data_IF_041047459553
#
_entry.id   IF_041047459553
#
_cell.length_a   1.000
_cell.length_b   1.000
_cell.length_c   1.000
_cell.angle_alpha   90.00
_cell.angle_beta   90.00
_cell.angle_gamma   90.00
#
_symmetry.space_group_name_H-M   'P 1'
#
loop_
_entity.id
_entity.type
_entity.pdbx_description
1 polymer ?
#
# COMPACT_ATOMS: atom_id res chain seq x y z
N UNK A 1 14.05 -5.95 -3.64
CA UNK A 1 14.33 -4.34 -2.55
C UNK A 1 14.03 -3.42 -3.25
N UNK A 2 12.71 -2.35 -3.33
CA UNK A 2 12.70 -1.45 -3.25
C UNK A 2 13.18 -0.76 -2.33
N UNK A 3 13.83 -0.01 -2.12
CA UNK A 3 14.28 0.55 -0.92
C UNK A 3 15.23 1.86 -0.73
N UNK A 4 14.89 2.99 -1.52
CA UNK A 4 15.20 3.91 -2.05
C UNK A 4 14.13 4.62 -0.83
N UNK A 5 14.45 4.97 0.53
CA UNK A 5 14.14 5.96 1.35
C UNK A 5 14.24 7.56 0.76
N UNK A 6 12.77 7.89 1.16
CA UNK A 6 12.60 9.91 1.08
C UNK A 6 13.53 10.62 1.88
N UNK A 7 14.96 10.24 1.94
CA UNK A 7 15.32 10.92 3.17
C UNK A 7 16.04 12.56 2.88
N UNK A 8 16.36 12.78 2.01
CA UNK A 8 16.99 13.68 1.22
C UNK A 8 15.47 14.98 1.68
N UNK A 9 14.49 14.60 0.76
CA UNK A 9 13.43 15.37 1.14
C UNK A 9 12.50 15.86 2.59
N UNK A 10 12.96 14.43 3.30
CA UNK A 10 12.71 14.32 4.40
C UNK A 10 13.31 15.89 5.72
N UNK A 11 14.76 15.36 5.11
CA UNK A 11 15.68 16.91 5.89
C UNK A 11 15.29 18.06 5.15
N UNK A 12 15.18 18.11 4.04
CA UNK A 12 14.68 19.44 3.29
C UNK A 12 13.20 20.08 3.92
N UNK A 13 12.36 19.29 3.94
CA UNK A 13 11.40 19.39 4.70
C UNK A 13 11.39 19.86 6.67
N UNK A 14 12.48 19.21 6.88
CA UNK A 14 12.44 19.62 8.50
C UNK A 14 13.66 20.59 8.20
N UNK A 15 14.33 21.05 8.09
CA UNK A 15 14.91 22.47 7.74
C UNK A 15 13.94 23.58 7.23
N UNK A 16 13.16 23.55 6.22
CA UNK A 16 12.31 24.32 6.15
C UNK A 16 11.19 24.54 7.02
N UNK A 17 10.50 23.67 7.61
CA UNK A 17 9.31 23.82 8.08
C UNK A 17 8.97 23.17 9.76
N UNK A 18 10.19 23.16 10.52
CA UNK A 18 10.21 22.05 11.60
C UNK A 18 9.28 21.48 11.95
N UNK A 19 8.64 20.42 10.95
CA UNK A 19 7.53 19.51 11.17
C UNK A 19 7.39 18.72 12.57
N UNK A 20 6.43 18.18 13.28
CA UNK A 20 6.29 17.33 14.29
C UNK A 20 6.91 15.87 13.01
N UNK A 21 7.01 15.03 13.42
CA UNK A 21 7.50 13.99 12.89
C UNK A 21 7.34 12.57 13.46
N UNK A 22 6.51 11.97 12.89
CA UNK A 22 5.74 10.77 13.64
C UNK A 22 6.08 9.16 12.48
N UNK A 23 6.74 8.67 13.41
CA UNK A 23 7.43 6.71 12.29
C UNK A 23 6.03 5.95 12.77
N UNK A 24 5.02 5.13 11.95
CA UNK A 24 4.43 4.03 12.53
C UNK A 24 4.99 2.96 11.81
N UNK A 25 5.71 2.07 12.61
CA UNK A 25 6.30 1.13 12.29
C UNK A 25 6.79 -0.29 12.97
N UNK A 26 6.44 -1.54 13.01
CA UNK A 26 6.79 -2.22 13.64
C UNK A 26 8.44 -2.53 14.22
N UNK A 27 9.23 -1.87 13.95
CA UNK A 27 10.41 -1.63 13.98
C UNK A 27 10.58 -0.39 14.40
N UNK A 28 11.77 -0.21 15.53
CA UNK A 28 12.53 1.50 15.38
C UNK A 28 13.68 1.31 14.49
N UNK A 29 14.02 2.21 13.42
CA UNK A 29 14.41 1.83 12.43
C UNK A 29 15.49 3.24 12.66
N UNK A 30 16.61 3.14 12.15
CA UNK A 30 17.66 4.10 12.40
C UNK A 30 16.83 5.81 11.87
N UNK A 31 15.75 6.14 11.20
CA UNK A 31 15.20 6.89 10.94
C UNK A 31 14.29 7.75 12.22
N UNK A 32 13.76 6.97 13.13
CA UNK A 32 13.80 7.36 14.21
C UNK A 32 14.40 8.49 14.66
N UNK A 33 15.71 8.05 14.97
CA UNK A 33 16.65 8.78 15.14
C UNK A 33 17.56 9.82 14.59
N UNK A 34 16.98 9.74 13.28
CA UNK A 34 17.40 10.99 11.99
C UNK A 34 16.99 11.68 11.96
N UNK A 35 15.69 11.61 12.17
CA UNK A 35 14.09 12.70 12.36
C UNK A 35 14.41 13.09 13.29
N UNK A 36 14.61 12.68 14.96
CA UNK A 36 13.77 13.01 16.40
C UNK A 36 12.41 12.80 15.90
N UNK A 37 11.95 11.46 15.31
CA UNK A 37 10.67 11.11 15.30
C UNK A 37 9.86 10.42 16.52
N UNK A 38 8.67 10.62 16.41
CA UNK A 38 7.96 9.65 17.24
C UNK A 38 7.79 8.49 16.72
N UNK A 39 7.85 7.37 17.70
CA UNK A 39 7.95 5.90 17.33
C UNK A 39 6.94 5.22 17.62
N UNK A 40 6.27 4.85 16.79
CA UNK A 40 4.62 4.07 16.67
C UNK A 40 4.51 2.79 16.85
N UNK A 41 4.77 1.93 17.53
CA UNK A 41 5.25 0.86 17.40
C UNK A 41 4.28 -0.34 16.61
N UNK A 42 3.42 -0.33 15.74
CA UNK A 42 2.36 -0.66 14.91
C UNK A 42 2.68 -1.99 15.14
N UNK A 43 1.63 -3.16 15.35
CA UNK A 43 1.94 -4.72 14.99
C UNK A 43 1.56 -4.85 13.15
N UNK A 44 2.41 -5.89 12.89
CA UNK A 44 2.37 -5.71 11.24
C UNK A 44 0.49 -6.28 10.53
N UNK A 45 0.22 -5.74 9.96
CA UNK A 45 -1.08 -5.99 9.20
C UNK A 45 -2.08 -5.52 9.83
N UNK A 46 -2.08 -3.90 10.60
CA UNK A 46 -3.04 -3.94 11.49
C UNK A 46 -3.32 -2.21 11.37
N UNK A 47 -2.41 -1.93 10.21
CA UNK A 47 -2.93 -0.33 9.48
C UNK A 47 -3.92 0.05 9.33
N UNK A 48 -5.14 -0.51 8.46
CA UNK A 48 -6.19 -0.32 8.17
C UNK A 48 -7.12 0.05 9.56
N UNK A 49 -7.09 -0.89 10.76
CA UNK A 49 -7.64 -0.98 12.01
C UNK A 49 -7.22 0.65 13.01
N UNK A 50 -5.81 1.02 12.73
CA UNK A 50 -5.62 2.24 13.35
C UNK A 50 -6.55 3.47 12.26
N UNK A 51 -5.85 3.07 10.89
CA UNK A 51 -7.10 4.57 10.40
C UNK A 51 -8.31 4.42 10.60
N UNK A 52 -8.92 3.19 10.68
CA UNK A 52 -10.40 3.11 11.30
C UNK A 52 -10.77 4.19 12.22
N UNK A 53 -9.62 3.74 13.37
CA UNK A 53 -10.05 4.23 14.59
C UNK A 53 -9.75 5.95 14.52
N UNK A 54 -8.61 6.06 13.88
CA UNK A 54 -8.40 8.23 13.23
C UNK A 54 -9.90 8.23 13.18
N UNK A 55 -10.06 8.01 12.02
CA UNK A 55 -11.37 8.47 11.73
C UNK A 55 -12.78 8.58 12.67
N UNK A 56 -12.84 7.46 13.13
CA UNK A 56 -14.22 7.08 14.10
C UNK A 56 -13.65 8.07 15.19
N UNK A 57 -12.63 8.62 15.43
CA UNK A 57 -12.38 9.74 16.53
C UNK A 57 -12.49 11.43 15.71
N UNK A 58 -11.98 11.41 14.84
CA UNK A 58 -12.72 12.36 13.58
C UNK A 58 -13.70 12.84 13.37
N UNK A 59 -14.89 11.73 13.08
CA UNK A 59 -16.28 11.57 12.95
C UNK A 59 -16.81 12.04 14.48
N UNK A 60 -16.69 11.87 15.28
CA UNK A 60 -16.90 11.91 17.02
C UNK A 60 -16.43 12.86 17.01
N UNK A 61 -15.51 13.72 16.86
CA UNK A 61 -14.90 15.63 17.51
C UNK A 61 -15.42 16.23 16.30
N UNK A 62 -16.33 15.74 15.09
CA UNK A 62 -16.43 16.83 14.65
C UNK A 62 -15.50 17.34 13.53
N UNK A 63 -14.23 16.93 13.07
CA UNK A 63 -13.20 17.11 13.13
C UNK A 63 -12.83 16.55 11.10
N UNK A 64 -14.09 16.00 10.38
CA UNK A 64 -13.97 15.72 9.29
C UNK A 64 -14.32 17.03 8.36
N UNK A 65 -13.66 17.27 7.10
CA UNK A 65 -13.94 18.31 6.21
C UNK A 65 -15.03 17.33 5.22
N UNK A 66 -16.49 17.50 5.90
CA UNK A 66 -17.44 16.80 4.87
C UNK A 66 -18.00 17.82 4.00
N UNK A 67 -17.73 18.57 3.58
CA UNK A 67 -17.99 19.80 3.10
C UNK A 67 -16.78 19.45 1.20
N UNK A 68 -15.97 19.73 1.65
CA UNK A 68 -14.87 19.11 0.85
C UNK A 68 -15.19 17.09 -0.10
N UNK A 69 -15.17 16.47 1.23
CA UNK A 69 -15.67 14.83 1.05
C UNK A 69 -16.94 15.23 0.14
N UNK A 70 -17.82 15.92 0.20
CA UNK A 70 -19.03 15.71 -0.33
C UNK A 70 -19.26 16.32 -1.95
N UNK A 71 -18.71 17.20 -2.38
CA UNK A 71 -17.92 17.75 -3.34
C UNK A 71 -17.51 17.18 -4.00
N UNK A 72 -16.36 16.26 -3.64
CA UNK A 72 -15.67 15.46 -4.91
C UNK A 72 -15.06 14.10 -4.43
N UNK A 73 -16.08 13.50 -3.69
CA UNK A 73 -16.20 11.89 -3.11
C UNK A 73 -17.16 11.47 -3.79
N UNK A 74 -17.28 10.14 -3.45
CA UNK A 74 -18.57 9.26 -3.63
C UNK A 74 -18.42 7.98 -2.60
N UNK A 75 -19.72 7.79 -1.51
CA UNK A 75 -20.32 7.08 -0.72
C UNK A 75 -19.52 7.18 0.79
N UNK A 76 -18.95 8.59 1.06
CA UNK A 76 -18.50 8.71 2.50
C UNK A 76 -19.32 8.81 3.20
N UNK A 77 -20.80 8.92 2.98
CA UNK A 77 -21.62 9.19 3.72
C UNK A 77 -23.42 8.16 3.26
N UNK A 78 -24.46 8.53 3.75
CA UNK A 78 -25.72 7.52 2.87
C UNK A 78 -26.06 8.74 1.57
N UNK A 79 -25.89 10.32 1.47
CA UNK A 79 -26.44 11.36 1.08
C UNK A 79 -25.48 11.35 -0.46
N UNK A 80 -23.54 10.22 -0.62
CA UNK A 80 -23.16 10.64 -1.46
C UNK A 80 -23.08 8.67 -1.72
N UNK A 81 -23.95 8.14 -1.40
CA UNK A 81 -24.03 6.84 -2.09
C UNK A 81 -24.42 6.90 -3.44
N UNK A 82 -23.93 5.77 -4.53
CA UNK A 82 -24.93 6.01 -5.59
C UNK A 82 -26.33 4.93 -5.02
N UNK A 83 -27.27 5.33 -5.73
CA UNK A 83 -28.64 4.32 -5.25
C UNK A 83 -28.65 3.22 -5.60
N UNK A 84 -27.79 2.36 -6.14
CA UNK A 84 -27.40 1.21 -6.33
C UNK A 84 -26.91 0.20 -5.12
N UNK A 85 -26.15 1.03 -4.56
CA UNK A 85 -25.43 0.80 -3.03
C UNK A 85 -26.36 -0.03 -1.84
N UNK A 86 -25.78 -0.75 -1.55
CA UNK A 86 -26.75 -1.09 -0.12
C UNK A 86 -26.96 -0.19 1.26
N UNK A 87 -27.66 0.37 1.80
CA UNK A 87 -27.96 0.59 2.79
C UNK A 87 -26.74 0.43 3.72
N UNK A 88 -26.06 1.32 4.32
CA UNK A 88 -25.24 1.88 5.63
C UNK A 88 -23.86 0.63 4.61
N UNK A 89 -24.15 1.03 3.62
CA UNK A 89 -22.65 0.47 3.04
C UNK A 89 -21.94 1.74 2.54
N UNK A 90 -21.68 2.39 3.48
CA UNK A 90 -20.99 4.02 3.19
C UNK A 90 -19.47 3.78 4.48
N UNK A 91 -18.26 4.32 3.65
CA UNK A 91 -17.36 4.35 4.88
C UNK A 91 -17.65 4.93 6.01
N UNK A 92 -18.72 5.96 6.01
CA UNK A 92 -18.84 6.50 8.02
C UNK A 92 -19.87 5.05 8.40
N UNK A 93 -20.56 4.48 7.88
CA UNK A 93 -21.34 3.37 8.50
C UNK A 93 -20.51 2.79 8.63
N UNK A 94 -19.23 2.19 7.49
CA UNK A 94 -18.40 1.05 8.20
C UNK A 94 -17.52 1.42 9.70
N UNK A 95 -16.92 2.74 9.50
CA UNK A 95 -16.61 3.23 11.12
C UNK A 95 -17.71 3.13 11.92
N UNK A 96 -18.47 3.69 11.93
CA UNK A 96 -19.66 3.98 12.95
C UNK A 96 -20.03 2.26 13.67
N UNK A 97 -19.98 1.54 12.46
CA UNK A 97 -20.35 -0.11 13.10
C UNK A 97 -21.72 -0.58 12.54
N UNK A 98 -22.42 0.73 11.22
CA UNK A 98 -23.46 0.43 11.00
C UNK A 98 -24.01 -0.29 9.90
N UNK A 99 -22.62 -0.47 9.03
CA UNK A 99 -21.99 -1.36 8.51
C UNK A 99 -22.55 -2.95 8.50
N UNK A 100 -22.09 -4.29 7.79
CA UNK A 100 -22.66 -5.49 8.00
C UNK A 100 -21.90 -6.13 9.05
N UNK A 101 -20.56 -5.78 9.35
CA UNK A 101 -19.68 -6.14 10.47
C UNK A 101 -20.46 -6.16 12.12
N UNK A 102 -21.53 -4.90 12.49
CA UNK A 102 -21.71 -4.04 13.61
C UNK A 102 -20.68 -3.84 14.25
N UNK A 103 -19.75 -3.37 14.14
CA UNK A 103 -18.54 -3.38 14.66
C UNK A 103 -17.94 -1.91 14.74
N UNK A 104 -17.94 -0.92 15.63
CA UNK A 104 -17.68 0.18 16.18
C UNK A 104 -15.99 0.18 15.87
N UNK A 105 -15.35 0.86 15.01
CA UNK A 105 -13.98 1.35 15.09
C UNK A 105 -13.23 2.39 15.67
N UNK A 106 -13.93 1.89 17.08
CA UNK A 106 -13.26 2.67 17.87
C UNK A 106 -12.10 2.83 18.28
N UNK A 107 -11.42 3.84 19.25
CA UNK A 107 -9.81 4.02 19.83
C UNK A 107 -9.11 2.46 20.56
N UNK A 108 -10.18 2.31 21.81
CA UNK A 108 -10.27 1.23 22.22
C UNK A 108 -10.55 -0.15 21.58
N UNK A 109 -11.34 -0.50 20.71
CA UNK A 109 -10.94 -1.91 19.72
C UNK A 109 -9.61 -1.34 19.35
N UNK A 110 -9.11 -0.52 18.07
CA UNK A 110 -8.45 -0.65 17.10
C UNK A 110 -6.70 -0.94 18.46
N UNK A 111 -6.87 -0.07 19.24
CA UNK A 111 -5.59 -0.15 20.66
C UNK A 111 -5.24 -1.46 21.13
N UNK A 112 -6.37 -2.57 20.55
CA UNK A 112 -6.34 -4.40 20.89
C UNK A 112 -5.44 -4.89 19.74
N UNK A 113 -6.10 -4.60 18.63
CA UNK A 113 -5.44 -4.85 17.55
C UNK A 113 -3.95 -4.83 17.06
N UNK A 114 -3.85 -2.94 17.44
CA UNK A 114 -2.59 -2.02 16.79
C UNK A 114 -1.33 -2.17 17.61
N UNK A 115 -1.41 -2.72 19.01
CA UNK A 115 -1.01 -1.86 19.75
C UNK A 115 -0.82 -0.45 20.04
N UNK A 116 -1.23 0.27 19.61
CA UNK A 116 -0.76 1.72 19.80
C UNK A 116 -2.36 1.77 21.01
N UNK A 117 -1.85 2.83 22.21
CA UNK A 117 -2.94 3.33 22.88
C UNK A 117 -4.22 4.12 22.67
N UNK A 118 -5.36 3.75 22.97
CA UNK A 118 -6.13 4.39 22.58
C UNK A 118 -6.48 5.82 22.79
N UNK A 119 -5.82 6.68 23.67
CA UNK A 119 -5.16 8.01 23.84
C UNK A 119 -4.65 8.34 22.81
N UNK A 120 -3.41 7.71 22.48
CA UNK A 120 -2.72 8.03 21.18
C UNK A 120 -3.41 8.14 20.15
N UNK A 121 -4.15 7.56 20.28
CA UNK A 121 -4.76 6.99 18.60
C UNK A 121 -5.78 8.49 18.51
N UNK A 122 -6.35 8.67 19.42
CA UNK A 122 -6.69 10.14 19.63
C UNK A 122 -5.96 11.53 19.72
N UNK A 123 -5.37 11.49 20.26
CA UNK A 123 -4.24 12.50 19.78
C UNK A 123 -3.61 12.43 18.41
N UNK A 124 -3.62 11.35 17.90
CA UNK A 124 -2.98 11.55 16.72
C UNK A 124 -3.94 12.10 15.23
N UNK A 125 -5.76 11.85 15.70
CA UNK A 125 -6.19 12.21 15.22
C UNK A 125 -6.55 13.56 15.11
N UNK A 126 -6.15 14.12 15.93
CA UNK A 126 -6.64 15.41 16.27
C UNK A 126 -5.37 16.12 16.00
N UNK A 127 -4.07 15.54 15.70
CA UNK A 127 -2.64 15.71 15.16
C UNK A 127 -2.68 16.16 13.71
N UNK A 128 -3.50 15.21 13.08
CA UNK A 128 -3.89 14.83 11.89
C UNK A 128 -4.98 15.68 11.70
N UNK A 129 -5.52 16.07 12.13
CA UNK A 129 -6.86 17.66 11.71
C UNK A 129 -6.72 18.76 11.88
N UNK A 130 -5.49 19.06 13.13
CA UNK A 130 -5.17 20.18 13.23
C UNK A 130 -3.74 20.84 12.54
N UNK A 131 -3.11 19.93 11.67
CA UNK A 131 -1.98 20.42 10.91
C UNK A 131 -2.06 21.31 9.83
N UNK A 132 -1.67 22.21 9.53
CA UNK A 132 -2.06 22.83 8.97
C UNK A 132 -1.20 22.54 7.26
N UNK A 133 -0.60 21.49 7.11
CA UNK A 133 -0.14 20.60 6.04
C UNK A 133 0.51 19.42 6.66
N UNK A 134 -0.41 18.56 6.65
CA UNK A 134 -0.42 17.06 6.98
C UNK A 134 0.80 15.99 5.86
N UNK A 135 1.59 15.83 5.60
CA UNK A 135 2.15 14.67 4.58
C UNK A 135 1.94 13.37 4.99
N UNK A 136 1.17 13.04 4.78
CA UNK A 136 0.99 11.12 5.44
C UNK A 136 1.57 10.39 4.22
N UNK A 137 2.79 10.01 4.13
CA UNK A 137 3.84 8.67 3.61
C UNK A 137 3.30 7.52 3.51
N UNK A 138 2.50 6.36 3.42
CA UNK A 138 2.99 5.35 3.31
C UNK A 138 4.00 4.46 2.37
N UNK A 139 4.89 3.58 3.06
CA UNK A 139 6.02 2.78 2.52
C UNK A 139 5.64 1.56 1.67
N UNK A 140 6.13 1.11 0.80
CA UNK A 140 5.58 0.14 -0.27
C UNK A 140 5.37 -1.49 0.82
N UNK A 141 5.68 -1.65 1.87
CA UNK A 141 5.59 -2.31 2.92
C UNK A 141 4.55 -3.35 3.21
N UNK A 142 3.53 -1.84 3.44
CA UNK A 142 2.24 -2.32 4.39
C UNK A 142 1.10 -2.99 2.87
N UNK A 143 1.36 -2.73 1.42
CA UNK A 143 0.87 -3.33 0.62
C UNK A 143 1.31 -4.57 -0.20
N UNK A 144 2.17 -4.82 0.63
CA UNK A 144 3.31 -6.19 -0.27
C UNK A 144 2.20 -7.39 1.37
N UNK A 145 1.75 -7.48 1.17
CA UNK A 145 0.39 -8.57 2.06
C UNK A 145 -0.56 -8.88 1.64
N UNK A 146 -1.05 -9.89 2.30
CA UNK A 146 -2.63 -10.36 1.35
C UNK A 146 -3.52 -9.57 2.06
N UNK A 147 -4.36 -8.86 0.92
CA UNK A 147 -5.17 -7.59 1.16
C UNK A 147 -4.35 -6.17 1.03
N UNK A 148 -3.10 -6.31 0.65
CA UNK A 148 -2.35 -5.01 0.52
C UNK A 148 -2.89 -3.91 0.25
N UNK A 149 -4.04 -3.93 -1.05
CA UNK A 149 -4.76 -3.24 -1.61
C UNK A 149 -5.49 -2.30 -0.79
N UNK A 150 -6.05 -2.89 0.83
CA UNK A 150 -6.73 -2.57 1.24
C UNK A 150 -6.51 -1.73 2.60
N UNK A 151 -4.79 -2.28 3.13
CA UNK A 151 -4.17 -1.48 3.89
C UNK A 151 -3.48 0.08 3.38
N UNK A 152 -3.17 -0.03 2.00
CA UNK A 152 -2.98 1.22 1.29
C UNK A 152 -4.22 2.50 1.07
N UNK A 153 -5.62 1.41 -0.07
CA UNK A 153 -6.26 2.44 0.64
C UNK A 153 -6.75 3.25 1.63
N UNK A 154 -6.59 2.47 2.89
CA UNK A 154 -7.27 2.87 4.24
C UNK A 154 -6.52 4.22 4.85
N UNK A 155 -5.35 4.17 4.15
CA UNK A 155 -4.24 5.48 4.38
C UNK A 155 -4.29 6.56 3.48
N UNK A 156 -4.89 6.16 2.17
CA UNK A 156 -5.58 7.24 1.39
C UNK A 156 -6.87 7.98 2.28
N UNK A 157 -7.72 7.25 2.77
CA UNK A 157 -9.09 7.90 3.13
C UNK A 157 -8.23 8.86 4.23
N UNK A 158 -6.83 8.70 4.78
CA UNK A 158 -6.68 9.96 6.22
C UNK A 158 -6.67 11.55 5.32
N UNK A 159 -6.05 11.68 4.17
CA UNK A 159 -5.96 13.21 3.63
C UNK A 159 -7.41 13.30 3.33
N UNK A 160 -8.22 12.54 2.82
CA UNK A 160 -9.49 12.53 2.45
C UNK A 160 -10.47 13.41 3.35
N UNK A 161 -10.13 12.72 4.57
CA UNK A 161 -10.84 12.98 5.83
C UNK A 161 -10.75 14.19 6.42
N UNK A 162 -9.32 14.60 6.67
CA UNK A 162 -8.90 15.65 7.25
C UNK A 162 -8.74 16.88 6.06
N UNK A 163 -9.07 17.18 5.12
CA UNK A 163 -9.14 17.92 3.99
C UNK A 163 -8.10 18.34 3.62
N UNK A 164 -6.94 17.37 3.65
CA UNK A 164 -5.66 17.65 3.30
C UNK A 164 -5.13 17.46 1.77
N UNK A 165 -6.21 16.82 1.00
CA UNK A 165 -5.87 16.42 -0.42
C UNK A 165 -5.65 17.55 -1.25
N UNK A 166 -4.38 17.37 -1.83
CA UNK A 166 -4.49 18.62 -2.85
C UNK A 166 -4.28 19.83 -3.10
N UNK A 167 -4.06 19.98 -1.24
CA UNK A 167 -3.26 20.92 -0.76
C UNK A 167 -1.91 21.09 -1.26
N UNK A 168 -1.44 22.71 -0.89
CA UNK A 168 0.84 22.84 -0.94
C UNK A 168 0.71 22.12 -0.01
N UNK A 169 2.18 21.54 0.39
CA UNK A 169 2.77 20.64 1.56
C UNK A 169 2.15 19.77 1.97
N UNK A 170 0.84 19.35 1.25
CA UNK A 170 -0.01 17.73 1.83
C UNK A 170 0.89 16.73 0.15
N UNK A 171 0.13 15.78 0.75
CA UNK A 171 -0.25 14.60 -0.29
C UNK A 171 -1.12 13.78 -0.13
N UNK A 172 -1.13 12.72 -1.31
CA UNK A 172 -2.40 12.14 -1.29
C UNK A 172 -2.35 10.87 -0.45
N UNK A 173 -1.78 10.69 0.43
CA UNK A 173 -1.36 8.91 1.24
C UNK A 173 -0.89 8.34 0.77
N UNK A 174 0.38 8.32 -0.05
CA UNK A 174 1.63 7.58 -0.78
C UNK A 174 2.49 8.25 -0.94
N UNK A 175 3.49 7.41 -1.61
CA UNK A 175 4.88 7.72 -1.57
C UNK A 175 4.90 8.94 -2.37
N UNK A 176 6.02 9.50 -2.02
CA UNK A 176 6.02 11.05 -2.55
C UNK A 176 7.19 11.21 -3.84
N UNK A 177 7.11 9.56 -4.85
CA UNK A 177 7.60 9.50 -5.91
C UNK A 177 8.00 8.48 -6.36
N UNK A 178 8.83 8.37 -7.51
CA UNK A 178 9.82 7.30 -7.98
C UNK A 178 10.48 7.79 -8.67
N UNK A 179 12.10 7.36 -8.95
CA UNK A 179 12.75 7.96 -9.89
C UNK A 179 12.99 6.44 -10.57
N UNK A 180 12.80 6.26 -12.06
CA UNK A 180 12.99 5.28 -13.05
C UNK A 180 14.06 5.15 -12.97
N UNK A 181 14.94 3.66 -13.14
CA UNK A 181 16.11 3.59 -14.04
C UNK A 181 15.85 2.77 -14.71
N UNK A 182 15.97 2.89 -15.89
CA UNK A 182 15.69 2.46 -17.15
C UNK A 182 16.72 1.41 -17.42
N UNK A 183 16.32 0.26 -17.72
CA UNK A 183 17.37 -1.36 -17.84
C UNK A 183 17.16 -1.29 -19.16
N UNK A 184 17.82 -1.44 -20.61
CA UNK A 184 18.25 -1.44 -21.55
C UNK A 184 17.07 -3.07 -22.00
N UNK A 185 16.03 -2.85 -22.62
CA UNK A 185 15.41 -3.97 -23.30
C UNK A 185 15.92 -4.75 -24.79
N UNK A 186 15.15 -5.42 -25.14
CA UNK A 186 15.18 -5.98 -26.31
C UNK A 186 14.93 -4.43 -27.50
N UNK A 187 15.59 -4.52 -28.40
CA UNK A 187 14.87 -3.64 -29.85
C UNK A 187 13.86 -4.18 -30.21
N UNK A 188 13.41 -5.40 -29.90
CA UNK A 188 12.47 -5.89 -30.84
C UNK A 188 10.93 -5.66 -29.73
N UNK A 189 9.99 -5.39 -31.01
CA UNK A 189 8.20 -5.34 -30.13
C UNK A 189 8.17 -6.65 -29.65
N UNK A 190 7.19 -6.94 -28.70
CA UNK A 190 6.47 -8.32 -28.19
C UNK A 190 5.05 -8.10 -29.33
N UNK A 191 5.49 -9.03 -29.89
CA UNK A 191 3.71 -9.34 -30.57
C UNK A 191 3.15 -9.92 -30.15
N UNK A 192 3.40 -10.73 -28.57
CA UNK A 192 2.71 -10.98 -27.70
C UNK A 192 1.87 -10.71 -26.66
N UNK A 193 0.19 -10.08 -26.42
CA UNK A 193 -0.63 -9.70 -25.99
C UNK A 193 -0.97 -9.97 -24.71
N UNK A 194 -0.45 -11.88 -24.62
CA UNK A 194 -0.67 -11.99 -23.38
C UNK A 194 0.19 -11.67 -22.32
N UNK A 195 -0.45 -11.42 -21.19
CA UNK A 195 0.80 -11.24 -19.92
C UNK A 195 0.05 -11.93 -18.55
N UNK A 196 1.10 -11.74 -17.46
CA UNK A 196 0.68 -12.15 -16.33
C UNK A 196 1.09 -11.04 -15.19
N UNK A 197 0.57 -11.23 -13.96
CA UNK A 197 1.38 -10.50 -13.14
C UNK A 197 2.98 -11.29 -12.99
N UNK A 198 3.43 -10.63 -12.51
CA UNK A 198 4.86 -10.68 -12.53
C UNK A 198 5.31 -11.55 -11.55
N UNK A 199 4.10 -11.92 -10.07
CA UNK A 199 4.61 -12.57 -9.07
C UNK A 199 4.02 -14.15 -9.71
N UNK A 200 3.40 -14.18 -10.53
CA UNK A 200 2.60 -15.05 -10.67
C UNK A 200 3.68 -15.99 -11.85
N UNK A 201 4.56 -15.65 -12.41
CA UNK A 201 6.14 -16.96 -13.23
C UNK A 201 5.84 -18.07 -12.90
N UNK A 202 5.43 -18.15 -11.69
CA UNK A 202 5.84 -20.01 -11.38
C UNK A 202 4.64 -21.06 -11.71
N UNK A 203 3.77 -19.90 -11.02
CA UNK A 203 2.13 -20.72 -11.52
C UNK A 203 1.95 -20.79 -13.64
N UNK A 204 2.68 -19.60 -14.20
CA UNK A 204 2.68 -19.61 -15.46
C UNK A 204 3.41 -21.06 -15.70
N UNK A 205 4.22 -21.66 -15.48
CA UNK A 205 5.07 -22.58 -15.92
C UNK A 205 4.37 -23.89 -15.56
N UNK A 206 3.60 -24.30 -13.82
CA UNK A 206 3.21 -25.27 -13.52
C UNK A 206 1.86 -25.09 -14.60
N UNK A 207 0.78 -24.79 -14.20
CA UNK A 207 -0.30 -24.70 -14.65
C UNK A 207 -0.82 -23.61 -15.32
N UNK A 208 -0.12 -23.34 -16.64
CA UNK A 208 -0.24 -21.74 -17.09
C UNK A 208 -1.66 -22.03 -18.18
N UNK A 209 -2.08 -23.56 -18.62
CA UNK A 209 -3.38 -23.92 -19.38
C UNK A 209 -4.69 -23.78 -18.32
N UNK A 210 -4.08 -23.88 -16.72
CA UNK A 210 -5.44 -23.17 -15.90
C UNK A 210 -5.62 -22.21 -15.56
N UNK A 211 -4.77 -21.05 -15.52
CA UNK A 211 -4.35 -19.26 -15.52
C UNK A 211 -5.79 -18.60 -16.44
N UNK A 212 -6.47 -18.22 -15.57
CA UNK A 212 -7.61 -17.54 -16.57
C UNK A 212 -7.69 -15.98 -16.23
N UNK A 213 -7.88 -15.10 -16.89
CA UNK A 213 -8.34 -13.53 -16.92
C UNK A 213 -8.81 -13.11 -15.18
N UNK A 214 -9.88 -14.35 -15.37
CA UNK A 214 -10.70 -13.86 -14.10
C UNK A 214 -10.56 -14.18 -12.81
N UNK A 215 -9.54 -15.48 -12.34
CA UNK A 215 -8.94 -16.22 -11.45
C UNK A 215 -7.52 -15.60 -11.11
N UNK A 216 -6.81 -15.39 -12.05
CA UNK A 216 -5.29 -14.96 -12.20
C UNK A 216 -4.80 -13.71 -13.02
N UNK A 217 -5.84 -13.02 -13.41
CA UNK A 217 -5.08 -11.46 -13.91
C UNK A 217 -4.87 -11.87 -15.20
N UNK A 218 -4.74 -12.26 -15.73
CA UNK A 218 -4.31 -12.83 -17.40
C UNK A 218 -4.69 -11.40 -18.31
N UNK A 219 -4.02 -10.86 -18.47
CA UNK A 219 -4.30 -10.25 -19.64
C UNK A 219 -4.49 -10.14 -21.38
N UNK A 220 -5.09 -10.04 -21.96
CA UNK A 220 -4.93 -10.31 -23.43
C UNK A 220 -5.26 -11.33 -23.96
N UNK A 221 -5.72 -12.29 -23.15
CA UNK A 221 -6.26 -13.62 -23.16
C UNK A 221 -7.26 -13.69 -22.26
N UNK A 222 -8.06 -14.71 -22.25
CA UNK A 222 -9.26 -14.93 -21.26
C UNK A 222 -8.15 -16.52 -20.51
N UNK A 223 -7.64 -17.57 -21.17
CA UNK A 223 -6.60 -17.76 -20.70
C UNK A 223 -5.87 -18.49 -21.47
N UNK A 224 -4.03 -18.93 -20.57
CA UNK A 224 -3.33 -19.09 -21.34
C UNK A 224 -2.99 -20.23 -22.05
N UNK A 225 -2.52 -19.99 -23.66
CA UNK A 225 -2.93 -21.37 -24.51
C UNK A 225 -2.02 -22.52 -23.95
N UNK A 226 -0.72 -22.27 -23.05
CA UNK A 226 0.13 -23.17 -22.98
C UNK A 226 0.73 -22.50 -21.80
N UNK A 227 1.53 -23.57 -20.95
CA UNK A 227 2.56 -23.12 -20.01
C UNK A 227 4.00 -22.68 -20.51
N UNK A 228 4.12 -21.96 -19.35
CA UNK A 228 5.67 -21.25 -19.93
C UNK A 228 6.67 -22.57 -19.45
N UNK A 229 7.31 -22.60 -20.93
CA UNK A 229 8.54 -23.75 -20.90
C UNK A 229 10.09 -22.88 -21.04
N UNK A 230 10.07 -21.59 -21.30
CA UNK A 230 11.54 -20.90 -21.44
C UNK A 230 11.44 -19.36 -20.57
N UNK A 231 11.63 -18.90 -19.17
CA UNK A 231 12.03 -17.69 -19.19
C UNK A 231 13.71 -17.25 -19.03
N UNK A 232 13.87 -16.31 -19.03
CA UNK A 232 14.88 -15.31 -19.97
C UNK A 232 14.50 -14.40 -18.48
N UNK A 233 15.85 -14.28 -17.81
CA UNK A 233 15.56 -13.54 -16.36
C UNK A 233 16.85 -12.91 -17.03
N UNK A 234 16.54 -11.33 -16.93
CA UNK A 234 17.62 -10.36 -17.10
C UNK A 234 17.72 -9.39 -16.02
N UNK A 235 18.81 -8.96 -16.10
CA UNK A 235 19.02 -7.42 -14.75
C UNK A 235 18.10 -7.66 -13.33
N UNK A 236 17.81 -8.95 -13.28
CA UNK A 236 16.44 -10.03 -12.50
C UNK A 236 17.45 -10.64 -11.31
N UNK A 237 16.74 -10.69 -10.13
CA UNK A 237 17.01 -11.78 -9.04
C UNK A 237 15.57 -12.83 -8.74
N UNK A 238 14.40 -12.68 -9.64
CA UNK A 238 13.23 -13.37 -9.34
C UNK A 238 13.05 -14.56 -9.05
N UNK A 239 14.55 -15.76 -9.67
CA UNK A 239 14.52 -17.06 -9.43
C UNK A 239 15.10 -17.34 -8.25
N UNK A 240 15.77 -16.63 -7.26
CA UNK A 240 15.90 -17.05 -6.23
C UNK A 240 15.62 -15.53 -4.94
N UNK A 241 16.15 -14.59 -4.42
CA UNK A 241 15.39 -13.63 -3.41
C UNK A 241 14.62 -13.18 -3.58
N UNK A 242 13.91 -13.07 -4.45
CA UNK A 242 12.84 -11.94 -5.40
C UNK A 242 11.86 -12.57 -5.37
N UNK A 243 11.29 -14.14 -5.50
CA UNK A 243 10.34 -14.81 -4.66
C UNK A 243 9.98 -15.20 -3.49
N UNK A 244 8.92 -15.02 -3.24
CA UNK A 244 8.47 -15.80 -1.71
C UNK A 244 9.03 -16.89 -1.37
N UNK A 245 9.02 -18.40 -1.71
CA UNK A 245 9.00 -19.18 -1.83
C UNK A 245 10.41 -20.29 -2.61
N UNK A 246 11.69 -19.96 -2.26
CA UNK A 246 12.45 -20.39 -3.21
C UNK A 246 12.44 -21.97 -2.86
N UNK A 247 11.73 -22.77 -2.59
CA UNK A 247 11.70 -24.38 -2.35
C UNK A 247 10.76 -24.64 -3.08
N UNK A 248 9.56 -24.13 -3.78
CA UNK A 248 8.91 -24.17 -4.85
C UNK A 248 9.96 -23.79 -6.04
N UNK A 249 10.45 -22.88 -6.03
CA UNK A 249 11.19 -22.44 -6.76
C UNK A 249 12.17 -23.29 -7.48
N UNK A 250 12.84 -23.79 -6.76
CA UNK A 250 14.26 -24.90 -6.63
C UNK A 250 13.28 -26.25 -7.79
N UNK A 251 12.24 -26.31 -7.06
CA UNK A 251 11.24 -27.52 -8.00
C UNK A 251 11.29 -27.68 -9.45
N UNK A 252 10.56 -25.89 -9.44
CA UNK A 252 10.29 -25.49 -10.46
C UNK A 252 11.38 -25.53 -11.50
N UNK A 253 12.40 -25.38 -10.97
CA UNK A 253 13.81 -24.96 -11.91
C UNK A 253 14.45 -26.23 -12.02
N UNK A 254 14.37 -27.14 -12.02
CA UNK A 254 14.16 -28.57 -12.09
C UNK A 254 13.78 -29.15 -13.14
N UNK A 255 12.48 -28.61 -13.64
CA UNK A 255 11.72 -29.44 -14.63
C UNK A 255 11.82 -28.95 -16.06
N UNK A 256 12.26 -27.61 -16.57
CA UNK A 256 12.14 -26.90 -17.33
C UNK A 256 13.64 -26.44 -18.06
N UNK A 257 14.03 -25.59 -18.98
CA UNK A 257 15.05 -25.22 -19.86
C UNK A 257 14.99 -23.77 -19.14
N UNK A 258 16.45 -23.13 -18.84
CA UNK A 258 16.41 -21.72 -18.49
C UNK A 258 17.76 -20.86 -18.84
N UNK A 259 17.31 -19.88 -19.25
CA UNK A 259 18.35 -18.83 -19.76
C UNK A 259 18.58 -17.70 -18.56
N UNK A 260 19.32 -17.10 -17.58
CA UNK A 260 19.79 -16.31 -17.08
C UNK A 260 21.36 -15.62 -17.24
N UNK A 261 20.99 -14.41 -17.30
CA UNK A 261 22.23 -13.80 -17.42
C UNK A 261 21.65 -12.41 -16.28
N UNK A 262 22.82 -12.90 -15.44
CA UNK A 262 23.05 -11.81 -14.48
C UNK A 262 24.43 -10.94 -14.68
N UNK A 263 24.39 -9.40 -14.91
CA UNK A 263 25.10 -9.13 -14.47
C UNK A 263 26.07 -8.69 -13.41
N UNK A 264 26.89 -9.85 -12.90
CA UNK A 264 27.90 -9.42 -11.24
C UNK A 264 28.76 -8.74 -11.91
N UNK A 265 28.63 -7.39 -11.91
CA UNK A 265 29.73 -6.32 -11.93
C UNK A 265 30.11 -6.56 -10.13
N UNK A 266 31.17 -7.45 -9.95
CA UNK A 266 32.19 -7.26 -8.83
C UNK A 266 32.95 -6.43 -9.22
N UNK A 267 32.92 -4.55 -9.20
CA UNK A 267 33.67 -4.07 -8.78
C UNK A 267 34.49 -3.61 -7.45
N UNK A 268 35.95 -4.38 -8.02
CA UNK A 268 36.97 -4.44 -7.00
C UNK A 268 37.32 -2.84 -6.83
#
# INVERSE_FOLDING_TARGET
MSGGGQIAEIYDAIEQSKPKVILIDPRRTDSVTAFDAEWLPIRPGTDAALIAAIGHTLIKEDLVDEEMINRYAVGWDENTLPESAPENSSYKSYILGLGEDGVEKNPEWASQLTGIPAVRIKQLAREIAGANAAWISQGWGVQRTQQGEQAARSILMLPVMTGQFGRPGTNVGSWGGSVPYPVSGLSIGNPIKASIPCFMWTDAITRGTEMTAQADFVKGTDRLPTNIKMLWNYASNVTNNQHSDLNKVHEIMKMSLWLSSTWYGITT
#
